data_IF_423061252337
#
_entry.id   IF_423061252337
#
_cell.length_a   1.000
_cell.length_b   1.000
_cell.length_c   1.000
_cell.angle_alpha   90.00
_cell.angle_beta   90.00
_cell.angle_gamma   90.00
#
_symmetry.space_group_name_H-M   'P 1'
#
loop_
_entity.id
_entity.type
_entity.pdbx_description
1 polymer ?
#
# COMPACT_ATOMS: atom_id res chain seq x y z
N UNK A 1 -9.68 29.96 9.50
CA UNK A 1 -8.85 29.15 9.74
C UNK A 1 -7.75 29.80 8.91
N UNK A 2 -6.88 29.54 9.76
CA UNK A 2 -5.29 30.12 9.73
C UNK A 2 -4.49 29.48 8.19
N UNK A 3 -4.21 30.21 7.23
CA UNK A 3 -3.39 29.44 6.29
C UNK A 3 -2.28 28.82 6.48
N UNK A 4 -2.37 27.48 6.28
CA UNK A 4 -0.53 27.08 6.14
C UNK A 4 0.55 27.79 5.59
N UNK A 5 1.65 27.92 6.19
CA UNK A 5 2.82 28.17 5.68
C UNK A 5 3.03 28.04 4.26
N UNK A 6 3.16 26.53 4.15
CA UNK A 6 2.87 25.89 2.94
C UNK A 6 1.91 26.58 1.53
N UNK A 7 0.77 26.76 2.01
CA UNK A 7 -0.28 27.12 1.44
C UNK A 7 0.20 28.63 0.96
N UNK A 8 0.87 29.36 1.78
CA UNK A 8 1.24 30.87 1.38
C UNK A 8 2.19 30.81 0.35
N UNK A 9 3.19 29.60 0.92
CA UNK A 9 4.61 30.11 -0.18
C UNK A 9 4.35 29.49 -1.73
N UNK A 10 2.79 28.69 -1.50
CA UNK A 10 2.55 28.81 -3.06
C UNK A 10 1.61 29.48 -3.66
N UNK A 11 0.90 30.29 -3.07
CA UNK A 11 0.05 31.21 -3.27
C UNK A 11 1.03 32.95 -3.69
N UNK A 12 2.58 33.07 -3.08
CA UNK A 12 3.51 33.90 -3.12
C UNK A 12 4.39 33.44 -4.36
N UNK A 13 4.19 32.41 -4.61
CA UNK A 13 5.21 31.85 -6.14
C UNK A 13 3.99 32.38 -6.59
N UNK A 14 2.95 31.81 -7.10
CA UNK A 14 1.87 32.17 -7.94
C UNK A 14 1.47 33.47 -8.56
N UNK A 15 1.96 34.56 -8.23
CA UNK A 15 2.25 35.96 -7.80
C UNK A 15 2.94 36.14 -9.08
N UNK A 16 2.42 37.07 -10.14
CA UNK A 16 3.36 37.29 -11.24
C UNK A 16 3.48 36.08 -12.38
N UNK A 17 2.86 34.82 -12.06
CA UNK A 17 2.73 33.74 -12.88
C UNK A 17 1.39 34.15 -13.93
N UNK A 18 1.72 33.44 -15.23
CA UNK A 18 0.03 33.41 -15.87
C UNK A 18 -0.67 32.28 -15.59
N UNK A 19 -1.77 32.77 -15.14
CA UNK A 19 -2.96 31.80 -14.18
C UNK A 19 -3.35 30.81 -15.27
N UNK A 20 -2.75 31.66 -17.09
CA UNK A 20 -3.45 29.80 -17.64
C UNK A 20 -2.47 28.99 -18.00
N UNK A 21 -1.23 29.10 -17.10
CA UNK A 21 0.05 28.66 -17.79
C UNK A 21 -0.33 27.18 -16.51
N UNK A 22 0.23 26.03 -17.10
CA UNK A 22 0.18 24.99 -16.56
C UNK A 22 0.76 24.86 -15.44
N UNK A 23 2.01 25.53 -15.21
CA UNK A 23 2.60 25.45 -14.13
C UNK A 23 1.97 26.22 -12.67
N UNK A 24 0.87 27.07 -13.40
CA UNK A 24 0.12 27.92 -12.48
C UNK A 24 -1.14 26.94 -11.81
N UNK A 25 -1.35 26.22 -12.89
CA UNK A 25 -2.73 25.12 -12.76
C UNK A 25 -1.61 23.66 -11.75
N UNK A 26 -0.93 23.76 -11.89
CA UNK A 26 -0.28 22.53 -11.11
C UNK A 26 0.00 23.16 -9.38
N UNK A 27 -0.05 24.18 -9.37
CA UNK A 27 0.25 24.94 -8.02
C UNK A 27 -0.57 24.91 -7.52
N UNK A 28 -2.18 25.48 -8.14
CA UNK A 28 -3.31 25.62 -7.67
C UNK A 28 -3.96 24.30 -7.23
N UNK A 29 -3.67 23.03 -8.01
CA UNK A 29 -3.87 21.85 -7.38
C UNK A 29 -3.27 21.22 -6.39
N UNK A 30 -1.88 22.14 -6.06
CA UNK A 30 -1.50 21.31 -5.33
C UNK A 30 -1.97 22.17 -3.88
N UNK A 31 -2.51 23.06 -3.81
CA UNK A 31 -3.20 23.71 -2.47
C UNK A 31 -4.03 22.28 -2.28
N UNK A 32 -5.04 22.16 -3.22
CA UNK A 32 -6.18 21.49 -2.75
C UNK A 32 -5.81 19.94 -2.64
N UNK A 33 -4.45 19.68 -2.52
CA UNK A 33 -4.50 18.20 -2.89
C UNK A 33 -4.70 17.36 -1.99
N UNK A 34 -5.25 17.68 -0.93
CA UNK A 34 -6.09 16.87 0.68
C UNK A 34 -7.31 16.67 -0.30
N UNK A 35 -8.16 17.48 -1.07
CA UNK A 35 -9.38 17.20 -1.47
C UNK A 35 -9.42 16.67 -3.44
N UNK A 36 -8.08 16.58 -3.78
CA UNK A 36 -8.48 16.31 -5.11
C UNK A 36 -7.32 16.03 -5.81
N UNK A 37 -6.61 15.10 -5.37
CA UNK A 37 -5.05 14.77 -5.66
C UNK A 37 -5.13 13.75 -7.21
N UNK A 38 -6.43 13.58 -7.96
CA UNK A 38 -6.13 13.26 -9.25
C UNK A 38 -5.91 14.32 -10.18
N UNK A 39 -6.22 15.68 -9.67
CA UNK A 39 -6.21 17.11 -10.12
C UNK A 39 -4.91 17.47 -10.29
N UNK A 40 -4.39 16.80 -9.00
CA UNK A 40 -2.59 17.21 -9.43
C UNK A 40 -1.74 16.51 -9.76
N UNK A 41 -2.19 14.91 -9.43
CA UNK A 41 -1.58 13.74 -10.38
C UNK A 41 -1.70 14.14 -12.00
N UNK A 42 -3.13 14.79 -12.67
CA UNK A 42 -3.44 15.03 -13.80
C UNK A 42 -2.18 15.81 -14.38
N UNK A 43 -1.76 17.11 -13.55
CA UNK A 43 -1.47 18.13 -13.98
C UNK A 43 0.37 17.93 -14.19
N UNK A 44 0.75 16.88 -13.02
CA UNK A 44 1.76 16.57 -12.88
C UNK A 44 2.48 15.56 -13.96
N UNK A 45 1.24 14.67 -14.25
CA UNK A 45 1.57 14.06 -15.32
C UNK A 45 2.11 14.17 -16.91
N UNK A 46 0.86 15.72 -16.98
CA UNK A 46 1.43 16.61 -18.08
C UNK A 46 3.01 17.01 -17.96
N UNK A 47 3.44 18.12 -16.74
CA UNK A 47 4.34 18.23 -16.59
C UNK A 47 5.93 17.22 -16.73
N UNK A 48 5.64 16.09 -16.45
CA UNK A 48 6.39 15.25 -16.42
C UNK A 48 6.51 14.61 -18.16
N UNK A 49 5.65 14.45 -18.82
CA UNK A 49 5.72 13.69 -19.93
C UNK A 49 6.11 14.59 -21.09
N UNK A 50 5.81 15.73 -21.14
CA UNK A 50 6.39 16.94 -21.49
C UNK A 50 8.00 17.66 -21.39
N UNK A 51 8.41 17.06 -20.02
CA UNK A 51 9.44 17.84 -19.28
C UNK A 51 9.84 19.47 -19.16
N UNK A 52 8.35 19.81 -18.98
CA UNK A 52 8.23 21.29 -18.47
C UNK A 52 9.31 22.28 -17.43
N UNK A 53 9.19 21.30 -16.60
CA UNK A 53 10.12 21.28 -15.54
C UNK A 53 11.11 21.54 -15.94
N UNK A 54 11.90 21.36 -17.10
CA UNK A 54 13.51 21.79 -17.00
C UNK A 54 13.19 22.86 -17.74
N UNK A 55 12.49 23.10 -18.76
CA UNK A 55 12.37 24.95 -19.02
C UNK A 55 11.93 25.92 -18.01
N UNK A 56 11.73 25.35 -16.91
CA UNK A 56 11.42 25.81 -15.22
C UNK A 56 12.54 26.27 -14.32
N UNK A 57 13.92 25.75 -14.73
CA UNK A 57 15.42 25.53 -14.77
C UNK A 57 15.10 24.37 -13.45
N UNK A 58 14.22 23.59 -13.30
CA UNK A 58 14.82 22.36 -12.51
C UNK A 58 15.30 20.88 -13.31
N UNK A 59 16.37 20.85 -12.57
CA UNK A 59 17.07 19.60 -13.23
C UNK A 59 16.50 18.11 -13.38
N UNK A 60 15.36 17.66 -12.22
CA UNK A 60 14.91 16.35 -12.52
C UNK A 60 13.12 17.16 -11.87
N UNK A 61 12.19 15.83 -12.43
CA UNK A 61 10.99 16.70 -12.14
C UNK A 61 10.88 16.51 -10.18
N UNK A 62 11.44 15.32 -9.71
CA UNK A 62 11.40 15.07 -8.27
C UNK A 62 11.98 16.58 -7.42
N UNK A 63 12.76 16.99 -8.25
CA UNK A 63 13.30 18.75 -7.59
C UNK A 63 12.37 19.35 -7.99
N UNK A 64 11.65 19.58 -8.95
CA UNK A 64 10.22 20.57 -9.41
C UNK A 64 9.55 20.14 -8.16
N UNK A 65 9.17 19.40 -7.65
CA UNK A 65 7.83 18.55 -6.78
C UNK A 65 8.36 19.03 -5.60
N UNK A 66 10.03 19.05 -5.55
CA UNK A 66 10.05 19.18 -3.88
C UNK A 66 10.12 20.55 -3.90
N UNK A 67 10.97 21.52 -4.31
CA UNK A 67 11.07 22.58 -4.32
C UNK A 67 10.54 23.28 -5.01
N UNK A 68 8.83 23.23 -5.95
CA UNK A 68 7.99 24.56 -6.61
C UNK A 68 7.09 23.73 -5.84
N UNK A 69 6.41 22.55 -5.75
CA UNK A 69 5.27 22.35 -5.92
C UNK A 69 5.06 21.46 -4.07
N UNK A 70 6.15 21.32 -3.08
CA UNK A 70 6.13 21.33 -1.75
C UNK A 70 5.72 19.78 -1.67
N UNK A 71 5.84 18.84 -2.42
CA UNK A 71 5.53 17.20 -2.24
C UNK A 71 6.53 16.56 -2.70
N UNK A 72 7.27 15.49 -1.55
CA UNK A 72 7.87 15.27 -0.85
C UNK A 72 8.21 13.83 -1.94
N UNK A 73 9.37 13.38 -2.48
CA UNK A 73 9.79 12.89 -4.00
C UNK A 73 9.10 11.67 -3.89
N UNK A 74 8.60 10.58 -2.97
CA UNK A 74 8.76 10.01 -2.51
C UNK A 74 6.78 9.91 -2.78
N UNK A 75 6.02 10.95 -2.45
CA UNK A 75 4.91 11.04 -2.36
C UNK A 75 4.26 11.33 -3.94
N UNK A 76 5.58 12.41 -4.74
CA UNK A 76 5.23 12.85 -5.91
C UNK A 76 5.06 11.35 -6.72
N UNK A 77 6.20 10.18 -6.37
CA UNK A 77 6.63 9.21 -6.79
C UNK A 77 5.16 8.12 -6.72
N UNK A 78 4.41 8.47 -6.03
CA UNK A 78 3.33 7.40 -6.22
C UNK A 78 2.22 8.09 -6.49
N UNK A 79 2.05 9.52 -6.34
CA UNK A 79 0.85 10.05 -6.99
C UNK A 79 1.24 9.63 -8.63
N UNK A 80 2.02 10.32 -9.09
CA UNK A 80 2.37 10.11 -10.52
C UNK A 80 2.18 8.94 -10.97
N UNK A 81 2.28 7.74 -10.38
CA UNK A 81 1.92 6.10 -10.64
C UNK A 81 1.21 5.66 -10.63
N UNK A 82 0.06 6.33 -9.78
CA UNK A 82 -1.11 5.82 -9.11
C UNK A 82 -2.52 6.93 -10.01
N UNK A 83 -1.94 7.90 -10.66
CA UNK A 83 -2.87 8.48 -11.38
C UNK A 83 -2.56 8.08 -13.19
N UNK A 84 -1.46 7.48 -13.48
CA UNK A 84 -0.84 6.68 -14.29
C UNK A 84 -1.29 5.54 -14.55
N UNK A 85 -2.11 5.14 -13.69
CA UNK A 85 -2.50 3.43 -13.11
C UNK A 85 -3.58 3.67 -13.71
N UNK A 86 -4.63 4.54 -13.18
CA UNK A 86 -6.04 5.28 -13.60
C UNK A 86 -6.25 5.78 -14.49
N UNK A 87 -5.34 6.57 -15.35
CA UNK A 87 -5.55 6.55 -16.92
C UNK A 87 -5.37 5.30 -17.84
N UNK A 88 -4.05 4.72 -17.87
CA UNK A 88 -4.02 3.37 -18.17
C UNK A 88 -4.94 2.18 -18.14
N UNK A 89 -5.52 1.76 -17.08
CA UNK A 89 -6.07 0.74 -16.68
C UNK A 89 -7.72 1.21 -16.23
N UNK A 90 -7.86 1.58 -15.73
CA UNK A 90 -9.35 2.54 -15.17
C UNK A 90 -9.95 3.48 -16.20
N UNK A 91 -9.76 4.16 -17.27
CA UNK A 91 -9.70 5.17 -18.13
C UNK A 91 -11.80 5.73 -17.95
N UNK A 92 -12.67 4.79 -17.66
CA UNK A 92 -13.88 4.43 -16.88
C UNK A 92 -14.07 5.79 -16.06
N UNK A 93 -12.93 4.57 -14.94
CA UNK A 93 -13.03 5.49 -13.46
C UNK A 93 -12.95 6.99 -13.55
N UNK A 94 -11.66 7.20 -14.01
CA UNK A 94 -11.14 8.60 -13.95
C UNK A 94 -11.87 9.65 -15.01
N UNK A 95 -12.53 9.11 -15.87
CA UNK A 95 -13.32 9.97 -16.63
C UNK A 95 -14.80 10.15 -15.62
N UNK A 96 -15.36 9.46 -15.04
CA UNK A 96 -16.56 9.69 -14.53
C UNK A 96 -16.37 10.96 -13.67
N UNK A 97 -15.36 10.71 -12.69
CA UNK A 97 -14.48 11.76 -10.99
C UNK A 97 -13.84 13.16 -11.65
N UNK A 98 -13.50 13.14 -12.77
CA UNK A 98 -13.07 14.45 -13.37
C UNK A 98 -13.87 15.45 -13.42
N UNK A 99 -15.11 15.33 -13.78
CA UNK A 99 -16.42 15.92 -14.65
C UNK A 99 -17.64 16.29 -13.45
N UNK A 100 -17.30 15.57 -12.01
CA UNK A 100 -17.71 15.90 -11.10
C UNK A 100 -17.87 16.59 -10.07
N UNK A 101 -19.09 17.85 -9.93
CA UNK A 101 -18.46 19.13 -9.07
C UNK A 101 -18.60 18.36 -7.26
N UNK A 102 -19.11 17.48 -7.56
CA UNK A 102 -19.19 16.78 -5.88
C UNK A 102 -18.08 15.52 -5.23
N UNK A 103 -17.71 15.49 -4.35
CA UNK A 103 -16.67 14.47 -3.20
C UNK A 103 -17.78 12.94 -3.89
N UNK A 104 -17.95 12.79 -5.27
CA UNK A 104 -17.87 11.09 -5.05
C UNK A 104 -16.36 10.79 -3.78
N UNK A 105 -16.76 9.29 -3.05
CA UNK A 105 -15.83 8.76 -2.70
C UNK A 105 -14.79 8.48 -3.49
N UNK A 106 -14.17 9.38 -3.60
CA UNK A 106 -12.17 9.51 -4.50
C UNK A 106 -11.63 8.38 -3.50
N UNK A 107 -10.52 7.64 -3.83
CA UNK A 107 -10.02 6.73 -3.04
C UNK A 107 -8.41 7.71 -2.99
N UNK A 108 -8.05 7.55 -1.63
CA UNK A 108 -6.41 7.88 -1.77
C UNK A 108 -5.69 7.51 -2.72
N UNK A 109 -4.49 8.02 -3.01
CA UNK A 109 -3.81 7.58 -4.12
C UNK A 109 -2.62 6.44 -3.84
N UNK A 110 -2.37 6.69 -2.16
CA UNK A 110 -1.98 5.41 -1.45
C UNK A 110 -3.26 4.00 -1.86
N UNK A 111 -4.36 4.30 -1.46
CA UNK A 111 -4.92 2.97 -2.05
C UNK A 111 -4.65 2.56 -3.47
N UNK A 112 -5.09 3.33 -4.49
CA UNK A 112 -4.90 2.95 -5.13
C UNK A 112 -3.25 2.63 -6.18
N UNK A 113 -2.34 2.96 -5.30
CA UNK A 113 -0.96 2.06 -5.08
C UNK A 113 -0.74 1.07 -4.96
N UNK A 114 -1.36 0.46 -3.92
CA UNK A 114 -1.52 -0.85 -3.37
C UNK A 114 -2.10 -1.33 -4.83
N UNK A 115 -3.48 -0.90 -4.98
CA UNK A 115 -3.99 -1.89 -6.15
C UNK A 115 -3.44 -2.15 -7.67
N UNK A 116 -2.50 -0.66 -8.09
CA UNK A 116 -1.22 -0.61 -9.06
C UNK A 116 -0.55 -1.90 -8.99
N UNK A 117 0.09 -1.85 -7.60
CA UNK A 117 1.18 -2.74 -6.83
C UNK A 117 0.98 -4.38 -7.48
N UNK A 118 -0.70 -4.46 -6.84
CA UNK A 118 -1.13 -5.73 -6.74
C UNK A 118 -1.34 -6.66 -8.31
N UNK A 119 -1.75 -5.52 -9.10
CA UNK A 119 -2.15 -6.06 -10.45
C UNK A 119 -0.71 -6.83 -10.86
N UNK A 120 0.80 -5.36 -10.40
CA UNK A 120 1.83 -5.41 -11.33
C UNK A 120 2.24 -7.07 -11.03
N UNK A 121 2.12 -7.43 -9.47
CA UNK A 121 2.52 -8.66 -8.79
C UNK A 121 1.96 -10.40 -9.64
N UNK A 122 0.74 -10.46 -10.37
CA UNK A 122 0.09 -11.10 -10.85
C UNK A 122 -0.15 -12.44 -10.27
N UNK A 123 0.21 -12.17 -8.27
CA UNK A 123 0.43 -13.39 -7.89
C UNK A 123 -1.48 -13.67 -6.96
N UNK A 124 -2.18 -12.37 -7.77
CA UNK A 124 -3.52 -12.45 -7.06
C UNK A 124 -4.50 -13.24 -7.98
N UNK A 125 -5.14 -14.20 -8.39
CA UNK A 125 -5.92 -14.33 -8.83
C UNK A 125 -6.97 -13.47 -9.72
N UNK A 126 -7.65 -13.31 -10.86
CA UNK A 126 -8.68 -12.37 -11.13
C UNK A 126 -9.89 -12.20 -10.38
N UNK A 127 -10.55 -12.89 -10.19
CA UNK A 127 -11.57 -12.76 -9.54
C UNK A 127 -11.42 -12.12 -8.75
N UNK A 128 -10.34 -12.29 -7.88
CA UNK A 128 -10.12 -11.73 -6.26
C UNK A 128 -9.24 -10.20 -6.33
N UNK A 129 -8.54 -9.83 -7.42
CA UNK A 129 -8.27 -8.88 -8.19
C UNK A 129 -9.52 -7.70 -8.29
N UNK A 130 -10.82 -7.90 -8.90
CA UNK A 130 -11.22 -7.49 -9.17
C UNK A 130 -12.41 -6.91 -7.61
N UNK A 131 -12.46 -7.77 -6.62
CA UNK A 131 -13.04 -7.72 -5.26
C UNK A 131 -12.36 -6.70 -4.83
N UNK A 132 -11.03 -6.94 -4.92
CA UNK A 132 -10.17 -5.46 -4.70
C UNK A 132 -10.01 -4.05 -5.50
N UNK A 133 -10.44 -4.75 -6.99
CA UNK A 133 -10.93 -3.16 -7.36
C UNK A 133 -11.92 -2.59 -7.17
N UNK A 134 -12.73 -3.27 -7.09
CA UNK A 134 -14.35 -2.81 -6.50
C UNK A 134 -14.00 -1.82 -4.98
N UNK A 135 -13.34 -2.79 -3.90
CA UNK A 135 -12.88 -2.19 -2.90
C UNK A 135 -12.56 -0.68 -2.85
N UNK A 136 -11.43 -0.38 -3.75
CA UNK A 136 -10.93 0.87 -3.36
C UNK A 136 -11.44 1.36 -4.72
N UNK A 137 -11.39 1.47 -6.00
CA UNK A 137 -12.57 2.44 -6.82
C UNK A 137 -13.57 2.99 -6.14
N UNK A 138 -14.85 1.88 -6.05
CA UNK A 138 -16.23 2.05 -5.70
C UNK A 138 -16.45 2.53 -4.60
N UNK A 139 -15.69 1.65 -3.20
CA UNK A 139 -15.90 1.49 -1.98
C UNK A 139 -14.89 2.96 -1.02
N UNK A 140 -13.95 3.35 -1.93
CA UNK A 140 -13.02 4.24 -1.61
C UNK A 140 -12.22 3.76 0.28
N UNK A 141 -11.69 2.19 0.07
CA UNK A 141 -11.33 1.53 1.15
C UNK A 141 -9.65 2.40 1.50
N UNK A 142 -9.54 2.41 2.65
CA UNK A 142 -8.16 2.96 2.84
C UNK A 142 -7.16 2.13 2.52
N UNK A 143 -6.12 2.61 2.91
CA UNK A 143 -4.73 2.15 2.13
C UNK A 143 -4.48 0.51 3.48
N UNK A 144 -4.55 1.03 4.64
CA UNK A 144 -4.26 -0.03 5.40
C UNK A 144 -5.17 -1.39 5.29
N UNK A 145 -6.67 -1.02 5.11
CA UNK A 145 -7.31 -2.09 4.76
C UNK A 145 -7.01 -3.21 3.44
N UNK A 146 -6.76 -2.20 2.35
CA UNK A 146 -6.64 -2.86 1.19
C UNK A 146 -5.16 -3.52 0.93
N UNK A 147 -4.09 -3.11 2.27
CA UNK A 147 -2.62 -3.88 2.48
C UNK A 147 -2.91 -4.78 3.32
N UNK A 148 -4.44 -5.07 3.62
CA UNK A 148 -4.50 -6.14 4.62
C UNK A 148 -4.56 -7.50 3.63
N UNK A 149 -5.98 -7.11 2.70
CA UNK A 149 -6.60 -7.71 1.90
C UNK A 149 -5.70 -8.34 1.10
N UNK A 150 -4.53 -7.63 0.42
CA UNK A 150 -3.53 -7.90 -0.59
C UNK A 150 -2.75 -8.70 0.26
N UNK A 151 -2.19 -8.71 1.66
CA UNK A 151 -1.53 -9.46 2.03
C UNK A 151 -2.35 -10.94 3.00
N UNK A 152 -3.55 -11.13 2.39
CA UNK A 152 -4.67 -12.32 2.73
C UNK A 152 -4.55 -12.87 1.37
N UNK A 153 -4.75 -11.95 0.19
CA UNK A 153 -5.06 -13.08 -0.82
C UNK A 153 -3.54 -13.66 -1.27
N UNK A 154 -2.62 -13.06 -1.14
CA UNK A 154 -1.42 -13.32 -1.09
C UNK A 154 -0.22 -14.54 -0.23
N UNK A 155 -1.36 -14.78 1.02
CA UNK A 155 -1.38 -15.64 1.67
C UNK A 155 -2.24 -17.11 1.03
N UNK A 156 -3.13 -16.82 0.71
CA UNK A 156 -4.60 -17.70 0.55
C UNK A 156 -3.72 -18.57 -0.66
N UNK A 157 -2.70 -18.71 -1.00
CA UNK A 157 -2.17 -19.51 -2.06
C UNK A 157 -1.42 -21.22 -1.10
N UNK A 158 -2.08 -20.55 -0.33
CA UNK A 158 -2.01 -21.58 1.11
C UNK A 158 -3.03 -21.46 2.54
N UNK A 159 -4.24 -20.99 2.52
CA UNK A 159 -4.86 -21.25 3.45
C UNK A 159 -6.60 -20.95 3.45
N UNK A 160 -7.51 -21.16 3.30
CA UNK A 160 -9.05 -21.17 3.55
C UNK A 160 -9.44 -20.24 4.56
N UNK A 161 -9.94 -19.14 4.26
CA UNK A 161 -11.02 -18.74 5.47
C UNK A 161 -11.67 -19.53 6.67
N UNK A 162 -11.63 -18.91 7.89
CA UNK A 162 -12.70 -18.64 8.19
C UNK A 162 -12.67 -17.77 9.64
N UNK A 163 -13.52 -16.76 9.77
CA UNK A 163 -13.92 -16.26 10.64
C UNK A 163 -13.66 -16.39 12.32
N UNK A 164 -13.77 -15.21 12.93
CA UNK A 164 -13.88 -15.51 14.25
C UNK A 164 -12.91 -16.11 15.54
N UNK A 165 -11.78 -15.87 15.59
CA UNK A 165 -11.14 -16.70 16.48
C UNK A 165 -9.34 -15.64 17.05
N UNK A 166 -9.48 -14.39 16.73
CA UNK A 166 -8.11 -13.76 16.42
C UNK A 166 -7.29 -14.17 18.24
N UNK A 167 -7.60 -14.58 18.93
CA UNK A 167 -6.88 -14.95 20.30
C UNK A 167 -6.42 -16.07 19.81
N UNK A 168 -6.63 -17.09 20.00
CA UNK A 168 -6.19 -18.42 19.29
C UNK A 168 -5.51 -18.47 18.26
N UNK A 169 -5.65 -18.46 17.25
CA UNK A 169 -5.01 -18.54 16.03
C UNK A 169 -3.78 -18.07 15.90
N UNK A 170 -3.57 -16.70 16.67
CA UNK A 170 -2.25 -15.91 17.06
C UNK A 170 -1.16 -17.11 18.26
N UNK A 171 -1.99 -17.53 18.96
CA UNK A 171 -1.64 -18.48 19.98
C UNK A 171 -0.86 -19.56 19.37
N UNK A 172 -1.79 -20.35 18.81
CA UNK A 172 -1.32 -21.42 18.01
C UNK A 172 -0.01 -21.13 16.54
N UNK A 173 -0.70 -20.19 15.89
CA UNK A 173 0.32 -19.63 14.75
C UNK A 173 2.18 -19.46 15.74
N UNK A 174 1.66 -19.12 16.75
CA UNK A 174 2.90 -18.84 17.48
C UNK A 174 3.65 -20.18 18.34
N UNK A 175 2.55 -20.99 18.32
CA UNK A 175 3.12 -22.04 18.94
C UNK A 175 3.95 -23.14 17.97
N UNK A 176 3.44 -23.39 16.69
CA UNK A 176 4.24 -23.66 15.18
C UNK A 176 5.01 -23.30 14.92
N UNK A 177 5.38 -21.89 15.24
CA UNK A 177 6.10 -21.52 14.82
C UNK A 177 7.60 -22.23 15.79
N UNK A 178 7.54 -21.91 17.18
CA UNK A 178 8.35 -22.29 17.95
C UNK A 178 8.81 -23.72 17.98
N UNK A 179 7.48 -24.66 17.48
CA UNK A 179 7.90 -25.96 17.52
C UNK A 179 9.00 -26.21 16.33
N UNK A 180 9.02 -25.75 15.36
CA UNK A 180 9.18 -25.51 13.89
C UNK A 180 10.82 -25.24 14.33
N UNK A 181 11.14 -23.80 15.24
CA UNK A 181 12.06 -23.67 15.27
C UNK A 181 13.30 -24.87 16.07
N UNK A 182 12.35 -24.90 17.47
CA UNK A 182 13.48 -26.13 18.43
C UNK A 182 13.50 -27.47 17.50
N UNK A 183 12.68 -27.61 16.36
CA UNK A 183 13.17 -28.46 15.52
C UNK A 183 14.40 -28.47 14.64
N UNK A 184 14.70 -27.42 14.28
CA UNK A 184 15.74 -27.06 13.52
C UNK A 184 17.10 -26.94 14.19
N UNK A 185 16.14 -26.55 15.66
CA UNK A 185 17.72 -26.70 16.84
C UNK A 185 18.02 -28.37 17.30
N UNK A 186 17.06 -29.11 17.36
CA UNK A 186 17.39 -30.53 17.56
C UNK A 186 18.51 -30.88 16.36
N UNK A 187 17.94 -30.21 15.01
CA UNK A 187 18.97 -31.00 14.05
C UNK A 187 20.42 -30.13 14.10
N UNK A 188 20.38 -29.05 14.73
CA UNK A 188 21.85 -28.44 14.68
C UNK A 188 22.53 -29.14 15.80
N UNK A 189 21.86 -29.33 17.36
CA UNK A 189 22.38 -29.94 18.15
C UNK A 189 22.93 -31.39 17.97
N UNK A 190 22.46 -32.55 17.07
CA UNK A 190 22.64 -33.04 16.98
C UNK A 190 23.69 -33.60 15.70
N UNK A 191 24.02 -32.49 14.92
CA UNK A 191 25.40 -32.02 14.13
C UNK A 191 26.88 -31.39 14.95
N UNK A 192 26.24 -30.56 16.26
CA UNK A 192 27.03 -29.89 17.09
C UNK A 192 27.70 -31.01 18.05
N UNK A 193 26.91 -32.47 18.01
CA UNK A 193 27.50 -33.63 19.11
C UNK A 193 27.34 -33.08 20.56
N UNK A 194 26.25 -32.25 20.84
CA UNK A 194 25.37 -32.02 22.17
C UNK A 194 25.77 -33.49 22.51
N UNK A 195 25.08 -33.61 24.43
CA UNK A 195 25.23 -34.49 25.10
C UNK A 195 23.69 -35.05 24.66
N UNK A 196 23.45 -36.49 25.00
CA UNK A 196 22.06 -36.94 24.41
C UNK A 196 21.23 -36.49 25.34
N UNK A 197 21.29 -36.15 26.54
CA UNK A 197 20.38 -35.35 27.71
C UNK A 197 20.00 -34.22 26.91
N UNK A 198 20.61 -33.56 26.48
CA UNK A 198 20.13 -32.03 26.22
C UNK A 198 19.08 -32.35 24.75
N UNK A 199 20.03 -33.11 23.89
CA UNK A 199 19.04 -33.15 22.36
C UNK A 199 17.78 -33.78 22.79
N UNK A 200 17.79 -34.99 23.67
CA UNK A 200 16.70 -35.37 24.13
C UNK A 200 15.24 -34.54 25.15
N UNK A 201 16.06 -33.65 25.73
CA UNK A 201 15.20 -32.93 26.09
C UNK A 201 14.42 -31.75 24.95
N UNK A 202 15.25 -31.44 23.98
CA UNK A 202 15.01 -30.50 22.67
C UNK A 202 13.51 -31.45 22.34
N UNK A 203 13.49 -32.77 22.24
CA UNK A 203 12.92 -33.38 21.47
C UNK A 203 11.73 -33.99 22.38
N UNK A 204 11.52 -33.72 23.18
CA UNK A 204 10.36 -34.05 24.53
C UNK A 204 9.80 -32.93 24.06
N UNK A 205 10.40 -31.63 24.54
CA UNK A 205 9.78 -30.00 24.34
C UNK A 205 9.04 -30.15 23.08
N UNK A 206 10.05 -30.47 21.85
CA UNK A 206 8.89 -30.64 20.33
C UNK A 206 7.48 -31.08 20.39
N UNK A 207 8.00 -32.92 21.22
CA UNK A 207 6.56 -33.44 21.47
C UNK A 207 5.35 -32.79 22.32
N UNK A 208 5.96 -32.03 23.10
CA UNK A 208 4.68 -31.60 24.34
C UNK A 208 4.03 -30.44 23.23
N UNK A 209 4.63 -29.60 22.53
CA UNK A 209 4.23 -28.98 21.92
C UNK A 209 3.25 -29.34 20.82
N UNK A 210 3.64 -30.07 19.83
CA UNK A 210 3.01 -30.92 19.42
C UNK A 210 1.53 -31.46 19.62
N UNK A 211 1.47 -32.09 20.85
CA UNK A 211 0.05 -32.84 21.55
C UNK A 211 -0.40 -31.91 21.95
N UNK A 212 -0.20 -30.41 22.56
CA UNK A 212 -1.02 -29.58 23.10
C UNK A 212 -1.40 -28.72 21.33
N UNK A 213 -0.84 -28.41 20.20
CA UNK A 213 -1.44 -28.68 18.93
C UNK A 213 -2.44 -29.40 18.51
N UNK A 214 -2.58 -30.58 19.40
CA UNK A 214 -3.45 -31.42 19.01
C UNK A 214 -4.48 -31.94 19.23
N UNK A 215 -4.31 -31.74 21.25
CA UNK A 215 -5.53 -31.76 21.64
C UNK A 215 -7.11 -30.87 21.62
N UNK A 216 -6.35 -29.35 21.00
CA UNK A 216 -7.44 -28.42 20.86
C UNK A 216 -8.17 -28.58 19.26
N UNK A 217 -8.33 -29.79 18.82
CA UNK A 217 -8.92 -30.55 17.73
C UNK A 217 -10.28 -30.82 17.59
N UNK A 218 -10.35 -31.57 19.09
CA UNK A 218 -11.13 -32.53 19.34
C UNK A 218 -11.95 -32.00 19.95
N UNK A 219 -12.15 -30.68 21.04
CA UNK A 219 -13.70 -30.61 21.67
C UNK A 219 -14.57 -29.28 20.64
N UNK A 220 -14.72 -30.09 19.32
CA UNK A 220 -15.80 -29.32 18.51
C UNK A 220 -16.27 -29.99 18.00
N UNK A 221 -16.81 -31.07 18.27
CA UNK A 221 -18.16 -31.77 18.18
C UNK A 221 -19.26 -31.89 19.00
#
# INVERSE_FOLDING_TARGET
MSKTNAIQKIEERMEGMDPRSLRYAALEAAKNFKSSWMDLGRKLYAVQRDKLFREWGYLTFEAYCVKEIGVRKETAAKLLRSYFFLESEEPSFLKRHLDEEKPARIPTYESVNVLRLAKASRKIPEADYQRLREDVLEEAKPEAEVRKKVRYLLRSDGFQPASSGQGEDKRFQALRKLAAHLKSTESEAEKLGLPDRVVRQIRDLVRSLEQNLRGSGDESG
#
